data_IF_183978946701
#
_entry.id   IF_183978946701
#
_cell.length_a   1.000
_cell.length_b   1.000
_cell.length_c   1.000
_cell.angle_alpha   90.00
_cell.angle_beta   90.00
_cell.angle_gamma   90.00
#
_symmetry.space_group_name_H-M   'P 1'
#
loop_
_entity.id
_entity.type
_entity.pdbx_description
1 polymer ?
#
# COMPACT_ATOMS: atom_id res chain seq x y z
N UNK A 1 17.36 -7.79 -27.13
CA UNK A 1 16.50 -6.84 -26.09
C UNK A 1 15.00 -7.26 -26.16
N UNK A 2 14.59 -7.31 -27.55
CA UNK A 2 12.73 -8.25 -27.59
C UNK A 2 12.76 -9.34 -26.80
N UNK A 3 13.68 -10.20 -26.54
CA UNK A 3 13.65 -11.98 -26.25
C UNK A 3 13.39 -11.54 -24.35
N UNK A 4 14.54 -10.60 -23.96
CA UNK A 4 14.48 -10.38 -22.79
C UNK A 4 13.31 -10.04 -21.68
N UNK A 5 12.56 -8.69 -23.00
CA UNK A 5 11.45 -8.15 -22.40
C UNK A 5 10.48 -9.28 -22.41
N UNK A 6 10.30 -9.86 -23.23
CA UNK A 6 9.10 -11.03 -23.01
C UNK A 6 9.01 -12.33 -22.35
N UNK A 7 10.60 -12.48 -21.80
CA UNK A 7 11.07 -13.54 -20.91
C UNK A 7 10.68 -13.01 -19.44
N UNK A 8 11.13 -11.89 -19.35
CA UNK A 8 10.22 -10.61 -18.08
C UNK A 8 8.74 -10.62 -17.76
N UNK A 9 8.58 -10.36 -18.83
CA UNK A 9 6.24 -10.24 -18.51
C UNK A 9 6.09 -11.58 -18.30
N UNK A 10 6.77 -12.41 -19.16
CA UNK A 10 6.11 -13.86 -18.85
C UNK A 10 6.66 -14.79 -17.40
N UNK A 11 7.64 -14.12 -17.21
CA UNK A 11 8.28 -14.74 -15.27
C UNK A 11 7.41 -13.62 -14.46
N UNK A 12 7.15 -12.50 -14.61
CA UNK A 12 6.07 -11.72 -13.83
C UNK A 12 4.71 -12.04 -13.90
N UNK A 13 3.88 -12.77 -15.48
CA UNK A 13 2.40 -13.25 -15.66
C UNK A 13 2.38 -14.27 -14.77
N UNK A 14 3.24 -15.29 -14.76
CA UNK A 14 3.34 -16.50 -13.90
C UNK A 14 3.36 -16.42 -12.22
N UNK A 15 4.10 -15.16 -11.82
CA UNK A 15 4.15 -14.58 -10.60
C UNK A 15 2.39 -14.15 -10.19
N UNK A 16 1.88 -13.27 -11.10
CA UNK A 16 0.75 -12.72 -10.89
C UNK A 16 -0.35 -13.86 -10.69
N UNK A 17 -0.43 -14.70 -11.84
CA UNK A 17 -1.28 -15.88 -11.41
C UNK A 17 -1.21 -16.59 -10.47
N UNK A 18 -0.31 -16.97 -9.44
CA UNK A 18 0.23 -17.59 -8.88
C UNK A 18 -0.52 -16.40 -7.54
N UNK A 19 -0.70 -15.18 -7.56
CA UNK A 19 -0.96 -14.36 -6.16
C UNK A 19 -2.76 -14.06 -6.45
N UNK A 20 -3.15 -13.92 -7.96
CA UNK A 20 -4.29 -13.36 -8.06
C UNK A 20 -5.78 -13.98 -7.02
N UNK A 21 -5.35 -14.84 -6.76
CA UNK A 21 -6.68 -15.33 -5.85
C UNK A 21 -6.81 -14.65 -4.46
N UNK A 22 -5.02 -14.30 -3.78
CA UNK A 22 -5.29 -13.49 -2.63
C UNK A 22 -5.48 -11.92 -2.78
N UNK A 23 -4.70 -11.33 -4.21
CA UNK A 23 -5.28 -10.42 -4.43
C UNK A 23 -6.83 -10.17 -4.77
N UNK A 24 -7.59 -10.53 -5.69
CA UNK A 24 -9.14 -10.87 -5.66
C UNK A 24 -10.04 -11.07 -4.18
N UNK A 25 -9.35 -11.86 -3.34
CA UNK A 25 -10.26 -11.79 -1.76
C UNK A 25 -9.69 -10.93 -0.90
N UNK A 26 -8.38 -9.90 -0.94
CA UNK A 26 -7.90 -8.93 -0.35
C UNK A 26 -8.87 -7.92 -0.97
N UNK A 27 -9.03 -7.41 -2.26
CA UNK A 27 -10.13 -6.70 -2.79
C UNK A 27 -11.50 -7.13 -2.11
N UNK A 28 -12.07 -8.34 -2.37
CA UNK A 28 -13.47 -8.51 -1.83
C UNK A 28 -13.67 -8.16 -0.53
N UNK A 29 -12.78 -8.33 0.44
CA UNK A 29 -12.36 -8.46 2.14
C UNK A 29 -12.67 -6.48 2.06
N UNK A 30 -12.24 -6.16 1.21
CA UNK A 30 -11.94 -4.42 1.60
C UNK A 30 -12.99 -3.86 1.19
N UNK A 31 -13.42 -4.03 0.27
CA UNK A 31 -15.03 -3.82 -0.47
C UNK A 31 -16.11 -3.64 0.30
N UNK A 32 -16.33 -5.38 0.51
CA UNK A 32 -17.02 -5.32 1.89
C UNK A 32 -17.19 -5.18 2.96
N UNK A 33 -15.91 -4.77 3.67
CA UNK A 33 -15.47 -4.02 4.80
C UNK A 33 -15.89 -2.57 4.81
N UNK A 34 -15.05 -1.67 3.63
CA UNK A 34 -15.97 -0.16 3.67
C UNK A 34 -17.11 0.50 2.85
N UNK A 35 -17.74 -0.39 1.91
CA UNK A 35 -18.88 -0.68 1.41
C UNK A 35 -20.05 -0.97 2.30
N UNK A 36 -20.22 -2.24 2.90
CA UNK A 36 -20.88 -2.41 3.57
C UNK A 36 -21.36 -2.02 5.23
N UNK A 37 -19.63 -1.85 5.65
CA UNK A 37 -19.67 -0.55 6.63
C UNK A 37 -20.45 0.57 6.95
N UNK A 38 -20.02 1.30 5.65
CA UNK A 38 -20.61 2.70 5.17
C UNK A 38 -22.54 2.74 4.93
N UNK A 39 -22.91 1.21 4.63
CA UNK A 39 -24.24 1.24 4.67
C UNK A 39 -25.13 0.93 6.12
N UNK A 40 -24.07 -0.04 6.72
CA UNK A 40 -24.87 -0.13 7.74
C UNK A 40 -24.65 1.08 8.75
N UNK A 41 -23.79 1.84 9.09
CA UNK A 41 -23.79 3.49 9.33
C UNK A 41 -24.32 4.34 9.12
N UNK A 42 -24.75 4.44 7.40
CA UNK A 42 -26.01 4.95 7.28
C UNK A 42 -27.18 4.75 7.83
N UNK A 43 -27.62 4.06 7.79
CA UNK A 43 -29.17 3.08 8.04
C UNK A 43 -29.12 3.58 9.50
N UNK A 44 -28.01 3.45 10.35
CA UNK A 44 -27.99 3.62 11.88
C UNK A 44 -28.22 5.15 12.24
N UNK A 45 -27.55 5.78 11.42
CA UNK A 45 -27.87 7.47 11.51
C UNK A 45 -28.89 7.85 11.06
N UNK A 46 -29.31 7.17 9.93
CA UNK A 46 -30.91 7.95 9.24
C UNK A 46 -31.80 7.20 10.72
N UNK A 47 -32.14 6.53 10.84
CA UNK A 47 -32.67 5.31 11.82
C UNK A 47 -32.49 6.31 12.99
N UNK A 48 -31.59 6.69 13.77
CA UNK A 48 -31.56 7.58 14.81
C UNK A 48 -32.16 9.19 14.74
N UNK A 49 -31.93 9.80 13.10
CA UNK A 49 -32.63 10.82 13.14
C UNK A 49 -34.37 11.10 13.09
N UNK A 50 -34.63 9.74 12.24
CA UNK A 50 -36.11 10.03 11.93
C UNK A 50 -36.38 9.55 13.52
N UNK A 51 -36.19 9.09 14.39
CA UNK A 51 -36.04 8.59 15.88
C UNK A 51 -36.63 10.35 16.32
N UNK A 52 -35.21 11.90 16.22
CA UNK A 52 -35.24 12.68 16.29
C UNK A 52 -36.98 13.48 15.76
N UNK A 53 -36.48 13.40 14.48
CA UNK A 53 -37.53 14.24 13.95
C UNK A 53 -39.14 13.49 14.21
N UNK A 54 -39.26 12.57 14.86
CA UNK A 54 -40.63 12.16 14.93
C UNK A 54 -40.91 12.74 16.80
N UNK A 55 -39.71 12.40 17.71
CA UNK A 55 -39.72 13.34 18.74
C UNK A 55 -39.84 14.52 18.84
N UNK A 56 -39.29 15.31 18.26
CA UNK A 56 -39.28 16.82 18.27
C UNK A 56 -40.40 17.75 17.29
N UNK A 57 -41.00 16.72 16.43
CA UNK A 57 -42.04 17.48 15.13
C UNK A 57 -41.57 18.28 14.15
N UNK A 58 -40.65 18.23 13.93
CA UNK A 58 -39.44 18.86 13.18
C UNK A 58 -39.75 18.20 12.08
N UNK A 59 -39.46 19.13 10.99
CA UNK A 59 -39.17 18.65 9.34
C UNK A 59 -37.78 18.15 8.93
N UNK A 60 -37.58 17.23 8.13
CA UNK A 60 -35.67 17.53 7.75
C UNK A 60 -34.87 18.36 6.74
N UNK A 61 -35.75 19.61 6.65
CA UNK A 61 -35.11 20.82 6.52
C UNK A 61 -34.62 21.52 7.58
N UNK A 62 -35.83 21.61 8.65
CA UNK A 62 -35.44 22.02 10.07
C UNK A 62 -34.07 21.19 10.55
N UNK A 63 -34.32 20.27 10.45
CA UNK A 63 -33.25 19.19 11.67
C UNK A 63 -31.62 19.72 10.49
N UNK A 64 -31.56 20.16 9.06
CA UNK A 64 -30.41 19.65 8.66
C UNK A 64 -30.02 21.68 9.01
N UNK A 65 -31.36 22.90 9.46
CA UNK A 65 -30.66 23.80 10.07
C UNK A 65 -30.03 23.99 11.20
N UNK A 66 -30.32 22.93 12.21
CA UNK A 66 -30.57 22.55 13.49
C UNK A 66 -28.88 22.01 13.89
N UNK A 67 -28.73 20.99 12.93
CA UNK A 67 -27.76 19.99 13.23
C UNK A 67 -26.78 20.22 12.44
N UNK A 68 -27.03 21.00 11.11
CA UNK A 68 -25.79 20.95 10.34
C UNK A 68 -26.01 19.45 9.05
N UNK A 69 -26.76 18.52 8.84
CA UNK A 69 -26.60 17.92 7.59
C UNK A 69 -26.06 16.40 8.29
N UNK A 70 -26.05 15.43 6.95
CA UNK A 70 -25.14 14.21 7.49
C UNK A 70 -23.90 15.07 6.06
N UNK A 71 -22.75 14.40 6.67
CA UNK A 71 -21.53 14.53 5.48
C UNK A 71 -20.97 13.24 5.48
N UNK A 72 -20.79 12.88 4.26
CA UNK A 72 -19.74 11.80 4.22
C UNK A 72 -18.50 11.59 4.64
N UNK A 73 -17.92 12.14 5.15
CA UNK A 73 -16.91 12.47 5.80
C UNK A 73 -16.98 12.04 7.46
N UNK A 74 -18.22 12.35 8.47
CA UNK A 74 -18.61 12.26 9.67
C UNK A 74 -19.10 10.30 9.25
N UNK A 75 -19.48 10.06 8.89
CA UNK A 75 -19.89 8.64 8.02
C UNK A 75 -19.07 7.90 8.13
N UNK A 76 -17.69 8.11 7.20
CA UNK A 76 -16.33 7.61 7.05
C UNK A 76 -15.63 7.79 8.24
N UNK A 77 -15.58 8.45 9.11
CA UNK A 77 -15.12 9.16 10.50
C UNK A 77 -15.70 7.91 11.81
N UNK A 78 -17.08 7.54 11.88
CA UNK A 78 -17.02 6.81 12.60
C UNK A 78 -16.65 5.38 11.87
N UNK A 79 -16.08 5.14 10.83
CA UNK A 79 -15.37 3.55 10.26
C UNK A 79 -14.22 4.00 10.29
N UNK A 80 -13.35 5.00 10.73
CA UNK A 80 -12.06 4.82 10.39
C UNK A 80 -11.54 3.60 10.92
N UNK A 81 -11.73 3.48 12.27
CA UNK A 81 -10.97 2.40 12.97
C UNK A 81 -10.82 0.63 12.03
N UNK A 82 -12.53 0.59 11.75
CA UNK A 82 -12.11 -0.39 10.88
C UNK A 82 -11.85 -0.70 9.60
N UNK A 83 -12.56 0.28 9.04
CA UNK A 83 -11.90 0.44 7.51
C UNK A 83 -10.27 0.67 7.46
N UNK A 84 -9.63 1.46 8.72
CA UNK A 84 -8.20 1.52 8.50
C UNK A 84 -8.01 0.18 9.21
N UNK A 85 -7.98 -0.57 9.36
CA UNK A 85 -7.53 -1.93 9.92
C UNK A 85 -7.82 -2.97 8.71
N UNK A 86 -8.54 -3.17 7.66
CA UNK A 86 -9.28 -3.82 6.61
C UNK A 86 -7.34 -3.26 5.41
N UNK A 87 -7.33 -2.02 5.98
CA UNK A 87 -6.39 -1.42 4.58
C UNK A 87 -5.08 -1.85 5.21
N UNK A 88 -4.46 -1.46 6.23
CA UNK A 88 -3.31 -2.22 7.22
C UNK A 88 -3.18 -3.37 6.81
N UNK A 89 -4.25 -4.58 6.58
CA UNK A 89 -3.88 -5.91 7.01
C UNK A 89 -3.56 -6.20 5.28
N UNK A 90 -4.28 -5.66 4.44
CA UNK A 90 -3.50 -5.54 2.92
C UNK A 90 -2.22 -5.41 2.97
N UNK A 91 -1.73 -4.19 3.68
CA UNK A 91 -0.01 -3.89 3.33
C UNK A 91 0.55 -4.91 4.12
N UNK A 92 0.33 -5.76 5.51
CA UNK A 92 0.81 -6.55 6.03
C UNK A 92 1.02 -7.94 4.89
N UNK A 93 -0.20 -8.31 4.13
CA UNK A 93 -0.30 -9.01 3.61
C UNK A 93 0.71 -9.21 2.38
N UNK A 94 1.06 -8.00 1.68
CA UNK A 94 1.79 -7.49 0.86
C UNK A 94 3.21 -8.30 1.47
N UNK A 95 3.76 -7.18 2.25
CA UNK A 95 4.94 -7.36 2.96
C UNK A 95 5.51 -8.74 3.56
N UNK A 96 4.52 -9.13 3.84
CA UNK A 96 3.89 -11.17 3.91
C UNK A 96 4.74 -11.84 2.68
N UNK A 97 4.11 -11.17 2.01
CA UNK A 97 4.21 -12.12 0.51
C UNK A 97 5.75 -11.94 -0.05
N UNK A 98 6.52 -10.21 0.33
CA UNK A 98 7.27 -9.90 -0.59
C UNK A 98 8.89 -10.61 -0.33
N UNK A 99 8.24 -11.54 1.06
CA UNK A 99 9.71 -12.38 1.91
C UNK A 99 8.83 -13.84 1.37
N UNK A 100 7.58 -14.13 0.88
CA UNK A 100 6.90 -15.69 1.02
C UNK A 100 7.38 -15.77 -0.80
N UNK A 101 7.45 -15.21 -1.99
CA UNK A 101 7.81 -15.33 -3.04
C UNK A 101 9.19 -15.41 -3.23
N UNK A 102 10.31 -14.91 -2.29
CA UNK A 102 11.16 -15.66 -1.96
C UNK A 102 11.41 -17.03 -1.99
N UNK A 103 11.21 -17.53 -1.15
CA UNK A 103 11.15 -18.34 0.44
C UNK A 103 10.10 -19.78 -0.38
N UNK A 104 9.48 -19.33 -1.33
CA UNK A 104 8.60 -20.53 -2.33
C UNK A 104 9.30 -21.22 -2.92
N UNK A 105 10.25 -20.85 -4.03
CA UNK A 105 11.16 -21.13 -4.44
C UNK A 105 12.25 -21.76 -4.82
N UNK A 106 12.86 -21.64 -3.08
CA UNK A 106 13.39 -22.53 -2.41
C UNK A 106 12.83 -23.93 -2.08
N UNK A 107 11.49 -23.69 -1.63
CA UNK A 107 11.21 -24.40 -0.56
C UNK A 107 10.41 -25.70 -1.53
N UNK A 108 11.03 -27.10 -1.90
CA UNK A 108 10.96 -28.23 -2.27
C UNK A 108 11.88 -29.32 -2.87
N UNK A 109 11.93 -30.53 -2.56
CA UNK A 109 12.72 -31.41 -3.25
C UNK A 109 13.12 -31.60 -4.39
N UNK A 110 12.85 -30.69 -5.40
CA UNK A 110 13.71 -30.61 -6.88
C UNK A 110 13.23 -28.78 -6.77
N UNK A 111 14.32 -28.02 -5.89
CA UNK A 111 13.88 -26.62 -6.48
C UNK A 111 13.19 -26.11 -7.44
N UNK A 112 11.95 -25.22 -7.27
CA UNK A 112 11.75 -25.21 -8.91
C UNK A 112 12.33 -23.43 -9.23
N UNK A 113 13.51 -22.93 -7.91
CA UNK A 113 14.38 -22.30 -8.31
C UNK A 113 16.11 -22.31 -9.16
N UNK A 114 16.10 -23.72 -8.87
CA UNK A 114 17.11 -24.61 -9.61
C UNK A 114 16.81 -24.47 -11.44
N UNK A 115 15.63 -24.98 -11.40
CA UNK A 115 14.71 -24.80 -13.03
C UNK A 115 15.36 -23.63 -13.43
N UNK A 116 14.57 -22.61 -12.69
CA UNK A 116 14.48 -20.98 -13.09
C UNK A 116 15.77 -20.55 -12.85
N UNK A 117 16.90 -20.56 -12.74
CA UNK A 117 18.33 -19.94 -12.89
C UNK A 117 18.83 -20.96 -13.75
N UNK A 118 18.44 -22.02 -14.13
CA UNK A 118 18.89 -22.61 -15.58
C UNK A 118 18.48 -21.76 -16.51
N UNK A 119 17.88 -21.39 -16.77
CA UNK A 119 17.05 -20.58 -18.25
C UNK A 119 17.99 -19.69 -18.29
N UNK A 120 18.78 -19.88 -20.00
CA UNK A 120 19.36 -19.09 -20.31
C UNK A 120 18.96 -17.50 -20.53
N UNK A 121 18.32 -17.21 -19.46
CA UNK A 121 18.35 -15.38 -19.60
C UNK A 121 18.80 -14.99 -17.81
N UNK A 122 19.32 -14.00 -18.14
CA UNK A 122 20.58 -12.94 -17.13
C UNK A 122 19.40 -13.34 -15.78
N UNK A 123 19.95 -13.88 -14.51
CA UNK A 123 19.42 -14.37 -13.51
C UNK A 123 18.95 -13.28 -12.63
N UNK A 124 19.28 -11.46 -13.34
CA UNK A 124 18.98 -10.65 -12.78
C UNK A 124 17.02 -10.35 -13.39
N UNK A 125 16.45 -10.84 -14.36
CA UNK A 125 15.24 -10.82 -14.72
C UNK A 125 14.10 -11.55 -13.89
N UNK A 126 15.09 -12.71 -13.23
CA UNK A 126 13.91 -13.10 -11.98
C UNK A 126 13.81 -11.84 -10.98
N UNK A 127 14.92 -11.33 -10.57
CA UNK A 127 14.68 -10.38 -9.34
C UNK A 127 13.86 -9.31 -10.05
N UNK A 128 13.88 -8.90 -11.30
CA UNK A 128 12.89 -7.56 -11.79
C UNK A 128 11.63 -8.41 -11.85
N UNK A 129 11.21 -9.71 -12.32
CA UNK A 129 9.89 -10.00 -12.28
C UNK A 129 9.39 -10.38 -11.22
N UNK A 130 10.12 -10.26 -10.39
CA UNK A 130 9.61 -10.81 -9.35
C UNK A 130 8.97 -9.34 -8.33
N UNK A 131 9.98 -8.11 -8.76
CA UNK A 131 9.45 -6.85 -8.46
C UNK A 131 8.46 -6.35 -8.99
N UNK A 132 8.44 -6.11 -10.20
CA UNK A 132 7.07 -6.05 -11.27
C UNK A 132 5.93 -6.71 -10.38
N UNK A 133 5.99 -8.08 -10.57
CA UNK A 133 4.64 -8.93 -10.33
C UNK A 133 4.69 -7.99 -8.41
N UNK A 134 5.01 -7.74 -7.44
CA UNK A 134 4.95 -6.87 -6.32
C UNK A 134 4.62 -5.34 -6.91
N UNK A 135 5.23 -4.63 -7.02
CA UNK A 135 4.59 -3.45 -8.08
C UNK A 135 3.30 -3.51 -8.60
N UNK A 136 2.93 -4.63 -9.49
CA UNK A 136 1.54 -4.64 -9.86
C UNK A 136 0.73 -4.92 -9.06
N UNK A 137 0.59 -6.09 -7.87
CA UNK A 137 0.04 -6.18 -6.75
C UNK A 137 -0.43 -4.58 -6.06
N UNK A 138 0.61 -4.22 -5.57
CA UNK A 138 0.56 -2.74 -4.98
C UNK A 138 -0.44 -1.79 -5.61
N UNK A 139 -0.30 -1.68 -7.05
CA UNK A 139 -0.71 -0.33 -7.89
C UNK A 139 -2.40 -0.89 -8.10
N UNK A 140 -2.43 -2.39 -7.99
CA UNK A 140 -4.00 -2.60 -8.52
C UNK A 140 -4.62 -2.75 -7.04
N UNK A 141 -3.74 -2.93 -5.74
CA UNK A 141 -4.80 -2.66 -4.77
C UNK A 141 -5.11 -0.75 -4.71
N UNK A 142 -4.05 -0.22 -4.99
CA UNK A 142 -4.17 0.97 -4.89
C UNK A 142 -5.36 2.09 -6.13
N UNK A 143 -5.11 1.32 -7.23
CA UNK A 143 -6.42 1.53 -7.58
C UNK A 143 -8.21 1.31 -7.41
N UNK A 144 -7.62 0.24 -6.66
CA UNK A 144 -8.82 -0.72 -5.94
C UNK A 144 -9.31 0.39 -5.14
N UNK A 145 -8.91 0.65 -4.34
CA UNK A 145 -8.94 1.63 -2.98
C UNK A 145 -9.65 3.10 -4.10
N UNK A 146 -9.27 3.73 -4.96
CA UNK A 146 -10.09 4.64 -5.59
C UNK A 146 -11.35 4.24 -6.39
N UNK A 147 -11.72 2.71 -7.00
CA UNK A 147 -12.97 2.30 -7.27
C UNK A 147 -14.03 2.25 -5.50
N UNK A 148 -12.91 1.94 -4.56
CA UNK A 148 -13.90 1.75 -3.64
C UNK A 148 -14.51 3.46 -3.07
N UNK A 149 -13.81 4.50 -2.97
CA UNK A 149 -14.05 5.76 -2.79
C UNK A 149 -15.12 6.40 -3.52
N UNK A 150 -15.26 5.95 -4.73
CA UNK A 150 -15.71 6.44 -5.87
C UNK A 150 -17.36 5.73 -5.36
N UNK A 151 -16.98 4.44 -5.25
CA UNK A 151 -18.55 3.80 -4.47
C UNK A 151 -18.81 4.01 -3.27
N UNK A 152 -17.98 5.12 -2.25
CA UNK A 152 -18.68 4.95 -1.52
C UNK A 152 -19.66 6.50 -1.17
N UNK A 153 -18.98 7.15 -2.26
CA UNK A 153 -19.64 9.09 -2.83
C UNK A 153 -20.85 8.07 -3.23
N UNK A 154 -20.91 7.50 -4.58
CA UNK A 154 -22.49 6.67 -5.20
C UNK A 154 -23.17 6.38 -3.82
N UNK A 155 -23.10 5.54 -3.19
CA UNK A 155 -23.91 5.02 -2.47
C UNK A 155 -24.30 6.11 -1.24
N UNK A 156 -23.78 6.87 -0.66
CA UNK A 156 -24.16 7.75 0.03
C UNK A 156 -24.88 8.86 -0.52
N UNK A 157 -24.86 9.15 -2.24
CA UNK A 157 -25.95 10.23 -3.01
C UNK A 157 -27.28 8.85 -3.02
N UNK A 158 -27.06 7.89 -3.09
CA UNK A 158 -28.04 6.90 -3.33
C UNK A 158 -29.13 6.66 -2.00
N UNK A 159 -28.27 6.34 -0.46
CA UNK A 159 -29.07 6.03 0.52
C UNK A 159 -29.17 7.46 1.07
N UNK A 160 -28.43 8.70 1.12
CA UNK A 160 -29.37 9.75 2.04
C UNK A 160 -29.91 10.83 1.05
N UNK A 161 -31.31 11.22 1.77
CA UNK A 161 -32.07 12.32 1.22
C UNK A 161 -31.15 13.63 0.89
N UNK A 162 -31.78 13.99 -0.23
CA UNK A 162 -31.05 15.23 -1.19
C UNK A 162 -30.98 16.54 0.36
N UNK A 163 -32.11 16.75 0.65
CA UNK A 163 -32.40 17.69 2.30
C UNK A 163 -31.32 17.71 3.34
N UNK A 164 -30.90 16.43 3.74
CA UNK A 164 -29.78 16.03 4.76
C UNK A 164 -28.67 16.50 4.26
N UNK A 165 -28.56 16.05 2.77
CA UNK A 165 -27.11 15.80 2.46
C UNK A 165 -26.27 17.36 2.44
N UNK A 166 -24.96 17.01 2.75
CA UNK A 166 -23.79 17.95 2.47
C UNK A 166 -22.83 17.57 1.11
N UNK A 167 -22.95 18.45 0.00
CA UNK A 167 -21.89 18.23 -1.34
C UNK A 167 -20.85 18.20 -0.61
N UNK A 168 -19.79 17.73 -0.99
CA UNK A 168 -18.50 17.39 -1.11
C UNK A 168 -17.64 16.87 -2.50
N UNK A 169 -16.55 17.12 -3.31
CA UNK A 169 -16.14 17.12 -3.61
C UNK A 169 -15.19 15.37 -3.34
N UNK A 170 -15.13 15.07 -4.59
CA UNK A 170 -13.99 13.44 -4.77
C UNK A 170 -12.68 13.84 -3.99
N UNK A 171 -12.22 15.17 -4.20
CA UNK A 171 -10.50 15.75 -3.72
C UNK A 171 -10.63 15.75 -2.23
N UNK A 172 -11.74 16.71 -1.61
CA UNK A 172 -12.09 17.26 -0.49
C UNK A 172 -12.36 15.99 0.37
N UNK A 173 -13.07 14.93 0.11
CA UNK A 173 -13.28 13.65 0.96
C UNK A 173 -12.58 12.95 1.23
N UNK A 174 -11.08 12.64 0.07
CA UNK A 174 -9.70 12.06 -0.15
C UNK A 174 -9.03 12.63 1.03
N UNK A 175 -8.64 14.00 0.90
CA UNK A 175 -8.27 15.03 1.90
C UNK A 175 -8.44 15.07 3.29
N UNK A 176 -9.73 14.90 3.62
CA UNK A 176 -10.31 15.52 5.03
C UNK A 176 -10.20 13.82 6.02
N UNK A 177 -9.84 12.86 5.30
CA UNK A 177 -9.87 11.44 5.57
C UNK A 177 -8.41 11.05 5.70
N UNK A 178 -7.78 10.29 6.85
CA UNK A 178 -6.51 9.25 6.84
C UNK A 178 -6.58 8.57 5.20
N UNK A 179 -7.31 8.47 4.88
CA UNK A 179 -7.02 8.05 3.27
C UNK A 179 -6.15 8.60 2.38
N UNK A 180 -5.47 9.82 2.94
CA UNK A 180 -4.52 10.40 2.37
C UNK A 180 -3.64 9.74 2.23
N UNK A 181 -2.94 9.25 2.96
CA UNK A 181 -1.90 8.41 2.92
C UNK A 181 -1.85 7.75 2.60
N UNK A 182 -3.17 7.02 1.50
CA UNK A 182 -2.81 5.50 0.55
C UNK A 182 -3.51 6.12 -0.57
N UNK A 183 -4.16 7.62 -0.40
CA UNK A 183 -4.36 8.18 -1.74
C UNK A 183 -3.94 9.57 -1.57
N UNK A 184 -2.55 9.57 -2.47
CA UNK A 184 -2.03 10.52 -2.38
C UNK A 184 -2.33 11.33 -3.16
N UNK A 185 -3.03 12.86 -2.94
CA UNK A 185 -3.30 13.62 -3.99
C UNK A 185 -1.99 14.44 -5.03
N UNK A 186 -1.33 14.63 -4.11
CA UNK A 186 0.03 15.40 -4.55
C UNK A 186 1.37 14.22 -5.22
N UNK A 187 1.70 14.77 -6.03
CA UNK A 187 2.96 14.15 -6.53
C UNK A 187 3.72 13.86 -5.71
N UNK A 188 4.21 14.44 -4.81
CA UNK A 188 5.33 14.67 -3.61
C UNK A 188 4.96 14.06 -2.99
N UNK A 189 3.87 13.89 -2.53
CA UNK A 189 3.01 12.67 -1.70
C UNK A 189 2.94 11.57 -2.03
N UNK A 190 2.70 11.21 -3.45
CA UNK A 190 2.69 10.14 -4.07
C UNK A 190 4.05 9.44 -4.43
N UNK A 191 5.04 10.44 -4.64
CA UNK A 191 6.52 9.60 -5.08
C UNK A 191 7.52 9.21 -3.30
N UNK A 192 7.30 10.41 -2.27
CA UNK A 192 7.94 9.70 -1.22
C UNK A 192 6.73 8.45 -0.45
N UNK A 193 5.83 8.54 -0.35
CA UNK A 193 5.18 7.41 0.16
C UNK A 193 5.16 5.91 -0.95
N UNK A 194 4.82 5.96 -1.86
CA UNK A 194 5.70 4.48 -2.92
C UNK A 194 6.56 4.26 -3.12
N UNK A 195 7.57 5.63 -3.24
CA UNK A 195 9.01 5.58 -3.01
C UNK A 195 9.37 4.70 -1.82
N UNK A 196 9.39 5.34 -0.43
CA UNK A 196 9.37 4.53 0.49
C UNK A 196 9.09 2.73 0.44
N UNK A 197 7.43 2.94 0.02
CA UNK A 197 7.19 1.26 -0.10
C UNK A 197 8.14 0.17 -1.33
N UNK A 198 8.48 1.08 -2.03
CA UNK A 198 9.60 0.31 -2.98
C UNK A 198 10.80 -0.14 -2.03
N UNK A 199 11.40 1.25 -1.66
CA UNK A 199 12.50 0.49 -1.20
C UNK A 199 12.79 -0.05 0.04
N UNK A 200 11.40 -0.38 0.86
CA UNK A 200 11.04 -1.60 1.93
C UNK A 200 11.21 -3.16 1.18
N UNK A 201 10.53 -2.85 -0.15
CA UNK A 201 10.28 -4.51 -0.91
C UNK A 201 11.59 -4.37 -0.70
N UNK A 202 12.57 -3.56 -1.89
CA UNK A 202 14.39 -4.08 -2.47
C UNK A 202 15.22 -4.48 -1.00
N UNK A 203 14.33 -3.52 -0.30
CA UNK A 203 15.38 -3.82 1.31
C UNK A 203 15.11 -5.77 1.60
N UNK A 204 13.74 -5.63 1.62
CA UNK A 204 13.15 -7.03 2.15
C UNK A 204 13.95 -7.89 1.34
N UNK A 205 13.62 -7.85 -0.35
CA UNK A 205 14.69 -8.54 -1.36
C UNK A 205 15.88 -9.22 -0.89
N UNK A 206 17.13 -8.07 -0.90
CA UNK A 206 18.25 -8.10 -0.28
C UNK A 206 18.16 -8.66 1.16
N UNK A 207 17.50 -8.41 1.92
CA UNK A 207 17.71 -9.61 2.98
C UNK A 207 17.23 -10.75 2.86
N UNK A 208 16.54 -11.43 2.11
CA UNK A 208 15.99 -12.68 1.70
C UNK A 208 17.05 -13.18 1.00
N UNK A 209 17.70 -12.57 -0.17
CA UNK A 209 19.07 -13.19 -0.60
C UNK A 209 20.04 -13.32 0.10
N UNK A 210 20.12 -12.47 0.89
CA UNK A 210 21.74 -12.64 1.37
C UNK A 210 21.55 -13.31 2.86
N UNK A 211 20.32 -13.75 3.13
CA UNK A 211 19.81 -15.27 4.10
C UNK A 211 19.96 -16.63 3.10
N UNK A 212 20.04 -16.46 1.78
CA UNK A 212 20.16 -17.34 1.16
C UNK A 212 21.50 -17.93 0.99
N UNK A 213 22.18 -16.38 0.72
CA UNK A 213 23.88 -16.65 0.09
C UNK A 213 24.88 -16.55 1.46
N UNK A 214 24.32 -16.00 2.52
CA UNK A 214 25.81 -16.07 3.53
C UNK A 214 24.62 -16.74 4.85
N UNK A 215 23.47 -17.38 4.68
CA UNK A 215 23.20 -18.19 6.04
C UNK A 215 22.45 -16.99 6.86
N UNK A 216 23.12 -17.55 8.35
CA UNK A 216 22.97 -16.40 9.69
C UNK A 216 23.33 -15.14 9.09
N UNK A 217 24.99 -15.31 8.59
CA UNK A 217 25.28 -14.44 8.40
C UNK A 217 24.98 -13.30 7.51
N UNK A 218 24.32 -13.40 6.90
CA UNK A 218 23.49 -13.28 5.51
C UNK A 218 22.63 -12.26 6.02
N UNK A 219 21.66 -13.33 6.64
CA UNK A 219 20.48 -12.09 7.57
C UNK A 219 20.76 -11.36 8.72
N UNK A 220 21.58 -11.65 9.31
CA UNK A 220 22.24 -10.30 10.06
C UNK A 220 22.49 -8.95 9.58
N UNK A 221 23.38 -9.43 8.51
CA UNK A 221 23.68 -7.82 7.33
C UNK A 221 22.94 -7.53 6.46
N UNK A 222 21.50 -8.22 6.51
CA UNK A 222 20.27 -7.62 5.60
C UNK A 222 19.37 -6.83 6.45
N UNK A 223 19.19 -7.43 7.99
CA UNK A 223 18.62 -6.65 8.58
C UNK A 223 18.80 -5.64 9.39
N UNK A 224 20.40 -5.63 9.12
CA UNK A 224 21.14 -4.24 9.47
C UNK A 224 21.55 -3.15 8.37
N UNK A 225 21.10 -3.98 7.02
CA UNK A 225 20.98 -2.86 6.46
C UNK A 225 19.70 -2.11 6.31
N UNK A 226 18.72 -3.00 6.73
CA UNK A 226 17.37 -2.61 6.71
C UNK A 226 17.21 -1.59 7.18
N UNK A 227 17.43 -1.91 8.83
CA UNK A 227 17.47 -1.25 10.22
C UNK A 227 18.33 -0.03 9.88
N UNK A 228 19.70 0.27 9.72
CA UNK A 228 20.24 1.36 9.53
C UNK A 228 19.35 2.18 8.36
N UNK A 229 18.96 1.99 7.01
CA UNK A 229 18.43 2.99 6.08
C UNK A 229 16.86 3.15 7.36
N UNK A 230 16.07 2.10 7.96
CA UNK A 230 14.74 2.52 8.25
C UNK A 230 15.38 3.69 9.42
N UNK A 231 16.08 3.50 10.53
CA UNK A 231 16.52 4.53 11.61
C UNK A 231 16.57 5.77 10.65
N UNK A 232 17.61 6.01 9.58
CA UNK A 232 17.83 7.19 9.02
C UNK A 232 16.79 7.71 8.48
N UNK A 233 15.86 6.88 7.87
CA UNK A 233 14.40 7.26 7.14
C UNK A 233 13.36 7.91 8.21
N UNK A 234 13.33 7.64 9.49
CA UNK A 234 12.43 7.91 10.73
C UNK A 234 13.16 9.06 11.26
N UNK A 235 14.72 9.13 11.38
CA UNK A 235 15.09 10.68 11.99
C UNK A 235 15.01 11.79 10.75
N UNK A 236 14.90 11.71 9.70
CA UNK A 236 14.65 12.45 9.10
C UNK A 236 13.28 12.98 8.73
N UNK A 237 12.30 12.03 8.85
CA UNK A 237 10.71 12.33 8.87
C UNK A 237 10.57 13.20 10.15
N UNK A 238 11.07 12.45 11.65
CA UNK A 238 11.03 13.03 12.78
C UNK A 238 11.41 14.61 12.46
N UNK A 239 12.78 14.66 12.63
CA UNK A 239 13.51 16.29 11.85
C UNK A 239 12.54 16.80 11.29
N UNK A 240 11.59 16.19 10.01
CA UNK A 240 10.70 17.64 9.45
C UNK A 240 9.34 17.84 9.88
N UNK A 241 9.06 17.04 10.92
CA UNK A 241 8.06 17.53 11.97
C UNK A 241 8.66 18.69 13.18
N UNK A 242 9.66 18.39 13.55
CA UNK A 242 9.96 19.37 14.75
C UNK A 242 10.39 20.91 14.22
N UNK A 243 9.52 21.51 14.48
CA UNK A 243 9.99 23.29 14.40
C UNK A 243 11.26 23.62 15.13
N UNK A 244 11.59 23.30 15.46
CA UNK A 244 13.27 23.37 16.24
C UNK A 244 14.28 23.10 14.84
N UNK A 245 13.95 21.77 14.31
CA UNK A 245 14.82 21.80 13.87
C UNK A 245 16.55 22.33 12.49
N UNK A 246 17.68 22.05 12.94
CA UNK A 246 18.52 22.74 12.42
C UNK A 246 18.28 22.78 10.54
N UNK A 247 17.83 21.92 10.17
CA UNK A 247 17.78 22.07 8.44
C UNK A 247 16.48 22.17 8.00
N UNK A 248 16.28 23.44 7.02
CA UNK A 248 15.33 23.87 6.42
C UNK A 248 14.04 22.55 6.12
N UNK A 249 12.86 22.47 6.06
CA UNK A 249 12.11 21.71 5.50
C UNK A 249 12.83 21.25 3.83
N UNK A 250 12.80 21.83 3.30
CA UNK A 250 12.97 21.49 1.81
C UNK A 250 14.42 20.58 1.96
N UNK A 251 15.44 21.14 2.64
CA UNK A 251 16.58 20.20 2.69
C UNK A 251 16.51 19.01 3.39
N UNK A 252 15.66 18.57 4.39
CA UNK A 252 15.06 17.57 5.17
C UNK A 252 14.47 16.94 3.82
N UNK A 253 13.85 16.99 2.95
CA UNK A 253 13.39 16.26 1.90
C UNK A 253 14.18 16.01 0.82
N UNK A 254 15.01 16.98 0.12
CA UNK A 254 15.79 16.28 -0.66
C UNK A 254 16.71 15.37 0.12
N UNK A 255 17.35 15.58 1.40
CA UNK A 255 17.91 14.83 2.35
C UNK A 255 17.03 12.76 1.72
N UNK A 256 15.54 13.39 2.34
CA UNK A 256 14.97 11.99 2.42
C UNK A 256 14.73 11.05 1.46
N UNK A 257 14.38 11.95 -0.28
CA UNK A 257 14.78 11.55 -1.46
C UNK A 257 16.01 10.64 -1.96
N UNK A 258 17.14 11.61 -1.54
CA UNK A 258 18.57 11.16 -1.43
C UNK A 258 18.94 9.81 -0.91
N UNK A 259 17.95 9.59 0.28
CA UNK A 259 18.56 8.41 1.06
C UNK A 259 18.07 7.08 0.56
N UNK A 260 16.46 7.72 -0.09
CA UNK A 260 15.57 6.85 -0.80
C UNK A 260 16.18 6.25 -1.67
N UNK A 261 16.83 7.26 -3.02
CA UNK A 261 18.27 6.62 -3.88
C UNK A 261 18.99 5.97 -3.79
N UNK A 262 19.55 6.15 -2.74
CA UNK A 262 20.58 5.55 -2.22
C UNK A 262 20.75 3.95 -1.67
N UNK A 263 19.36 3.95 -1.05
CA UNK A 263 18.91 2.54 -0.53
C UNK A 263 18.87 1.49 -1.62
N UNK A 264 17.73 2.63 -2.57
CA UNK A 264 17.15 1.69 -3.85
C UNK A 264 18.19 1.00 -4.69
N UNK A 265 19.52 2.20 -4.68
CA UNK A 265 20.81 1.58 -5.63
C UNK A 265 21.39 0.98 -4.82
N UNK A 266 22.18 0.35 -3.64
CA UNK A 266 22.94 -0.14 -2.86
C UNK A 266 21.74 -1.48 -2.73
N UNK A 267 20.56 -1.58 -2.54
CA UNK A 267 19.37 -2.63 -2.72
C UNK A 267 19.78 -3.76 -4.04
N UNK A 268 20.02 -2.74 -5.18
CA UNK A 268 19.52 -3.02 -6.62
C UNK A 268 20.92 -3.61 -7.00
N UNK A 269 22.33 -3.26 -6.34
CA UNK A 269 23.15 -3.42 -6.46
C UNK A 269 23.98 -4.44 -5.80
N UNK A 270 23.45 -4.42 -4.74
CA UNK A 270 23.65 -6.20 -4.08
C UNK A 270 22.58 -7.27 -4.58
N UNK A 271 21.83 -6.84 -4.93
CA UNK A 271 20.69 -7.87 -5.46
C UNK A 271 21.47 -8.16 -6.68
N UNK A 272 21.89 -7.72 -7.72
CA UNK A 272 22.97 -7.98 -8.99
C UNK A 272 23.91 -8.97 -8.71
N UNK A 273 25.08 -8.17 -7.63
CA UNK A 273 26.08 -8.63 -7.29
C UNK A 273 25.85 -10.42 -6.79
N UNK A 274 25.02 -10.37 -6.03
CA UNK A 274 24.29 -11.83 -4.75
C UNK A 274 24.42 -12.68 -5.87
N UNK A 275 23.14 -12.30 -7.19
CA UNK A 275 22.52 -13.43 -8.14
C UNK A 275 23.59 -13.64 -9.01
N UNK A 276 25.05 -13.17 -9.89
CA UNK A 276 25.93 -13.26 -10.65
C UNK A 276 26.95 -13.80 -10.14
N UNK A 277 27.07 -13.62 -8.48
CA UNK A 277 28.77 -14.07 -7.77
C UNK A 277 28.55 -15.31 -7.20
N UNK A 278 27.20 -15.35 -6.31
CA UNK A 278 27.76 -16.04 -4.85
C UNK A 278 26.15 -17.02 -4.85
N UNK A 279 24.96 -16.86 -5.91
CA UNK A 279 24.14 -17.75 -6.23
C UNK A 279 24.53 -18.82 -6.93
N UNK A 280 25.46 -19.54 -7.15
CA UNK A 280 25.37 -20.77 -7.73
C UNK A 280 24.68 -21.81 -6.55
N UNK A 281 24.53 -22.66 -7.49
CA UNK A 281 24.36 -24.27 -7.22
C UNK A 281 25.13 -24.97 -6.07
#
# INVERSE_FOLDING_TARGET
>A
MKTNLIALLKLADLEIRRFRGILLGLMALVALIQLGGLSMVTRTRLSQIESQIERSGMTLAEFKLQNSGLSLLELLGELDGVTGVATACCIVVVAAYTLIIWYRDWFGRASFAYRLLMLPHPRFLLYLSKLVAILTFVFSLFAWQIVIVAGQMLLYHVQIPHQLRIERTFIDTIRSTDLVIFIPVRLTEFLLVYGLGLVIVLLLFTTALLERSYRLKGLLGGLALSAAAFVLLVWLWAGAEDRGSFLYPTELLALFIGVLLVSAAAALWLGWRLLRGKVSV
#
